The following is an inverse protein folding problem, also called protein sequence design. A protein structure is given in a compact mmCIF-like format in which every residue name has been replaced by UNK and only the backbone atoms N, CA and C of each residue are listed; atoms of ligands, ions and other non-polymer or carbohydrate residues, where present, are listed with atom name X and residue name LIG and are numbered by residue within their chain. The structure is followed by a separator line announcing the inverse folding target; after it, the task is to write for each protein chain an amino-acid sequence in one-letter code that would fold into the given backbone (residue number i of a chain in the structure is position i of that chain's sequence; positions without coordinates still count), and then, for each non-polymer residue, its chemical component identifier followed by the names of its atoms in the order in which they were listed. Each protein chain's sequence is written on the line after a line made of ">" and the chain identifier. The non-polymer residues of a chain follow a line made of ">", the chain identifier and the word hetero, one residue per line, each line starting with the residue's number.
data_IF_231039294200
#
_entry.id   IF_231039294200
#
_cell.length_a   1.000
_cell.length_b   1.000
_cell.length_c   1.000
_cell.angle_alpha   90.00
_cell.angle_beta   90.00
_cell.angle_gamma   90.00
#
_symmetry.space_group_name_H-M   'P 1'
#
loop_
_entity.id
_entity.type
_entity.pdbx_description
1 polymer ?
#
# COMPACT_ATOMS: atom_id res chain seq x y z
N UNK A 1 11.81 -15.32 -8.13
CA UNK A 1 10.85 -15.71 -8.48
C UNK A 1 9.56 -14.57 -7.85
N UNK A 2 8.70 -13.89 -8.68
CA UNK A 2 7.71 -12.74 -7.98
C UNK A 2 6.54 -13.50 -7.50
N UNK A 3 6.28 -13.45 -6.09
CA UNK A 3 5.01 -13.25 -5.40
C UNK A 3 3.63 -12.59 -5.79
N UNK A 4 2.89 -13.18 -6.02
CA UNK A 4 1.36 -12.47 -5.90
C UNK A 4 1.02 -12.04 -4.13
N UNK A 5 0.31 -10.97 -4.15
CA UNK A 5 -0.17 -10.48 -3.04
C UNK A 5 -0.89 -11.54 -1.78
N UNK A 6 -1.43 -12.48 -2.77
CA UNK A 6 -2.19 -13.41 -2.18
C UNK A 6 -1.48 -14.86 -1.47
N UNK A 7 -0.67 -14.84 -2.45
CA UNK A 7 1.09 -15.85 -2.02
C UNK A 7 1.56 -15.19 -1.08
N UNK A 8 1.52 -14.05 -0.78
CA UNK A 8 2.85 -13.46 0.01
C UNK A 8 1.61 -13.62 1.50
N UNK A 9 0.56 -13.35 1.49
CA UNK A 9 -0.44 -13.17 2.17
C UNK A 9 -1.10 -15.11 3.48
N UNK A 10 -0.70 -16.04 2.09
CA UNK A 10 -0.44 -17.58 2.53
C UNK A 10 0.78 -17.58 3.16
N UNK A 11 2.02 -17.53 2.62
CA UNK A 11 3.26 -17.45 3.32
C UNK A 11 3.02 -17.14 5.06
N UNK A 12 2.50 -16.17 4.95
CA UNK A 12 2.35 -14.80 6.20
C UNK A 12 1.73 -16.19 6.99
N UNK A 13 0.68 -16.37 6.60
CA UNK A 13 -0.56 -17.33 7.63
C UNK A 13 -0.05 -18.52 8.02
N UNK A 14 0.23 -18.81 7.06
CA UNK A 14 1.19 -20.51 7.34
C UNK A 14 2.43 -20.72 7.82
N UNK A 15 3.62 -19.65 8.15
CA UNK A 15 4.77 -19.23 8.85
C UNK A 15 4.95 -18.55 9.51
N UNK A 16 3.61 -17.70 10.37
CA UNK A 16 4.02 -16.65 11.19
C UNK A 16 5.32 -16.41 12.03
N UNK A 17 6.17 -17.53 12.89
CA UNK A 17 7.14 -16.99 13.60
C UNK A 17 8.18 -17.20 12.31
N UNK A 18 8.32 -17.70 10.96
CA UNK A 18 9.02 -17.26 9.72
C UNK A 18 9.42 -15.79 9.67
N UNK A 19 7.93 -14.97 9.94
CA UNK A 19 8.09 -13.37 9.68
C UNK A 19 8.11 -12.56 11.09
N UNK A 20 9.00 -12.97 12.08
CA UNK A 20 8.63 -12.47 13.77
C UNK A 20 9.35 -11.34 14.16
N UNK A 21 9.56 -10.77 12.56
CA UNK A 21 11.39 -9.67 12.56
C UNK A 21 10.75 -8.91 11.23
N UNK A 22 11.27 -7.39 11.65
CA UNK A 22 11.45 -6.66 10.68
C UNK A 22 12.27 -7.12 9.63
N UNK A 23 13.32 -7.24 9.25
CA UNK A 23 14.08 -8.13 8.06
C UNK A 23 13.61 -8.83 7.39
N UNK A 24 13.13 -9.66 8.04
CA UNK A 24 12.00 -11.17 7.65
C UNK A 24 10.03 -11.09 6.80
N UNK A 25 9.95 -10.12 7.29
CA UNK A 25 8.65 -9.30 6.55
C UNK A 25 9.19 -8.17 5.82
N UNK A 26 10.36 -7.68 5.49
CA UNK A 26 10.49 -6.90 4.06
C UNK A 26 11.17 -7.91 3.41
N UNK A 27 11.63 -9.06 3.93
CA UNK A 27 12.18 -10.19 3.17
C UNK A 27 10.94 -10.79 1.90
N UNK A 28 9.90 -10.74 2.45
CA UNK A 28 9.12 -11.06 2.20
C UNK A 28 8.25 -9.87 0.84
N UNK A 29 7.91 -9.20 1.75
CA UNK A 29 7.53 -7.43 0.78
C UNK A 29 8.59 -7.39 -0.98
N UNK A 30 9.58 -7.39 -0.43
CA UNK A 30 11.22 -8.05 -1.50
C UNK A 30 10.77 -9.14 -2.50
N UNK A 31 9.87 -9.73 -2.52
CA UNK A 31 9.46 -10.90 -3.08
C UNK A 31 8.60 -10.31 -4.26
N UNK A 32 7.41 -9.52 -4.17
CA UNK A 32 6.11 -9.27 -4.97
C UNK A 32 6.85 -8.27 -5.71
N UNK A 33 5.57 -8.31 -6.88
CA UNK A 33 6.12 -7.32 -8.12
C UNK A 33 5.06 -6.03 -7.51
N UNK A 34 6.28 -5.33 -8.05
CA UNK A 34 5.38 -3.66 -8.13
C UNK A 34 5.57 -3.18 -9.67
N UNK A 35 5.57 -4.03 -10.33
CA UNK A 35 4.70 -3.49 -11.92
C UNK A 35 3.20 -3.19 -11.95
N UNK A 36 3.55 -2.07 -12.44
CA UNK A 36 2.27 -1.61 -12.86
C UNK A 36 2.12 -1.21 -14.61
N UNK A 37 1.14 -2.08 -15.22
CA UNK A 37 1.10 -1.25 -16.47
C UNK A 37 0.53 -0.11 -16.40
N UNK A 38 0.29 0.64 -17.29
CA UNK A 38 -0.20 2.46 -18.08
C UNK A 38 0.84 2.99 -18.54
N UNK A 39 0.39 4.26 -19.76
CA UNK A 39 1.28 4.89 -20.16
C UNK A 39 1.36 5.98 -19.38
N UNK A 40 0.63 6.39 -18.73
CA UNK A 40 0.25 7.81 -17.93
C UNK A 40 0.19 7.12 -16.27
N UNK A 41 1.60 7.38 -15.77
CA UNK A 41 1.69 7.46 -14.42
C UNK A 41 1.19 8.62 -13.93
N UNK A 42 -0.11 8.70 -12.90
CA UNK A 42 -0.79 9.69 -11.79
C UNK A 42 -0.22 10.15 -10.48
N UNK A 43 -0.19 10.34 -10.04
CA UNK A 43 0.38 10.57 -8.42
C UNK A 43 -0.64 11.59 -7.91
N UNK A 44 -1.81 11.00 -6.98
CA UNK A 44 -2.93 11.21 -6.86
C UNK A 44 -3.27 11.13 -5.53
N UNK A 45 -3.10 12.25 -4.64
CA UNK A 45 -3.59 12.59 -2.59
C UNK A 45 -4.52 13.40 -2.63
N UNK A 46 -5.51 12.79 -1.24
CA UNK A 46 -6.42 13.74 -0.82
C UNK A 46 -7.73 13.67 -1.30
N UNK A 47 -8.69 15.50 -0.73
CA UNK A 47 -10.01 15.37 -1.51
C UNK A 47 -9.77 16.35 -2.51
N UNK A 48 -10.64 16.02 -2.98
CA UNK A 48 -11.03 16.95 -4.65
C UNK A 48 -12.12 18.23 -4.44
N UNK A 49 -12.72 17.76 -2.84
CA UNK A 49 -14.11 18.70 -2.72
C UNK A 49 -15.56 17.76 -2.41
N UNK A 50 -16.43 17.87 -2.31
CA UNK A 50 -17.14 17.32 -2.30
C UNK A 50 -18.51 17.32 -3.68
N UNK A 51 -19.09 16.14 -3.76
CA UNK A 51 -20.21 16.19 -5.01
C UNK A 51 -21.33 16.72 -4.48
N UNK A 52 -22.11 16.88 -5.81
CA UNK A 52 -23.59 17.70 -5.31
C UNK A 52 -24.38 17.08 -4.27
N UNK A 53 -23.95 15.58 -3.59
CA UNK A 53 -25.25 15.21 -2.18
C UNK A 53 -24.11 15.56 -0.92
N UNK A 54 -23.03 16.14 -1.31
CA UNK A 54 -22.10 16.86 0.63
C UNK A 54 -21.18 15.52 0.16
N UNK A 55 -21.11 14.50 -0.30
CA UNK A 55 -19.84 13.56 -0.44
C UNK A 55 -18.41 13.73 -0.42
N UNK A 56 -17.58 13.56 0.11
CA UNK A 56 -16.40 14.16 -0.17
C UNK A 56 -15.86 12.95 -1.66
N UNK A 57 -15.32 13.75 -2.84
CA UNK A 57 -15.03 13.04 -3.45
C UNK A 57 -13.22 12.66 -3.19
N UNK A 58 -12.56 11.55 -3.53
CA UNK A 58 -10.96 11.70 -3.40
C UNK A 58 -10.48 11.06 -4.78
N UNK A 59 -9.31 12.62 -5.15
CA UNK A 59 -8.35 11.82 -6.40
C UNK A 59 -8.15 10.21 -6.50
N UNK A 60 -7.91 9.94 -5.34
CA UNK A 60 -7.78 7.85 -5.46
C UNK A 60 -9.51 7.36 -6.43
N UNK A 61 -10.94 7.66 -6.11
CA UNK A 61 -11.93 7.86 -6.38
C UNK A 61 -11.92 8.20 -8.08
N UNK A 62 -11.54 9.36 -8.37
CA UNK A 62 -11.26 9.68 -9.77
C UNK A 62 -10.75 8.92 -10.43
N UNK A 63 -9.16 8.27 -9.97
CA UNK A 63 -8.29 7.75 -10.70
C UNK A 63 -8.67 5.94 -11.11
N UNK A 64 -9.33 5.88 -10.25
CA UNK A 64 -9.96 4.41 -9.95
C UNK A 64 -11.08 4.09 -11.24
N UNK A 65 -11.77 5.77 -11.23
CA UNK A 65 -13.26 5.53 -12.53
C UNK A 65 -12.38 5.48 -13.44
N UNK A 66 -11.43 6.34 -13.58
CA UNK A 66 -10.50 6.44 -15.01
C UNK A 66 -10.13 5.02 -15.75
N UNK A 67 -9.41 4.27 -14.71
CA UNK A 67 -9.05 3.22 -15.35
C UNK A 67 -10.46 2.37 -15.41
N UNK A 68 -11.40 2.10 -14.63
CA UNK A 68 -12.26 1.29 -15.14
C UNK A 68 -13.37 2.01 -16.02
N UNK A 69 -12.92 2.76 -16.48
CA UNK A 69 -13.31 3.20 -17.83
C UNK A 69 -12.24 3.20 -19.07
N UNK A 70 -11.37 2.40 -19.10
CA UNK A 70 -10.45 2.41 -19.69
C UNK A 70 -9.12 3.23 -20.30
N UNK A 71 -9.13 3.99 -19.02
CA UNK A 71 -8.10 4.98 -19.61
C UNK A 71 -6.68 4.07 -19.27
N UNK A 72 -5.40 4.55 -19.67
CA UNK A 72 -4.12 3.36 -19.73
C UNK A 72 -3.25 4.95 -18.54
N UNK A 73 -3.68 4.21 -17.80
CA UNK A 73 -3.17 4.87 -16.40
C UNK A 73 -2.35 3.51 -15.51
N UNK A 74 -0.54 4.02 -15.71
CA UNK A 74 -0.17 3.36 -14.20
C UNK A 74 -0.79 3.67 -12.88
N UNK A 75 -1.11 2.98 -11.99
CA UNK A 75 -2.00 2.77 -10.64
C UNK A 75 -1.04 1.79 -9.71
N UNK A 76 -0.21 2.73 -8.90
CA UNK A 76 1.18 2.25 -8.30
C UNK A 76 0.58 1.71 -6.92
N UNK A 77 -0.40 2.12 -6.31
CA UNK A 77 -1.10 1.51 -5.27
C UNK A 77 -1.72 0.16 -5.78
N UNK A 78 -1.47 -0.26 -6.86
CA UNK A 78 -2.79 -1.39 -7.41
C UNK A 78 -1.66 -2.70 -7.73
N UNK A 79 -0.68 -2.45 -6.81
CA UNK A 79 0.86 -3.31 -7.80
C UNK A 79 0.60 -4.62 -6.40
N UNK A 80 0.67 -5.77 -6.71
CA UNK A 80 1.43 -6.65 -5.85
C UNK A 80 1.86 -6.32 -4.13
N UNK A 81 2.52 -5.86 -4.10
CA UNK A 81 2.98 -5.16 -3.04
C UNK A 81 2.39 -4.44 -2.15
N UNK A 82 1.76 -3.56 -2.68
CA UNK A 82 0.67 -2.63 -2.25
C UNK A 82 -0.42 -3.25 -1.80
N UNK A 83 -0.86 -3.91 -2.44
CA UNK A 83 -2.35 -4.90 -2.16
C UNK A 83 -1.46 -5.98 -1.04
N UNK A 84 -0.40 -6.21 -0.58
CA UNK A 84 0.07 -7.00 0.08
C UNK A 84 0.46 -6.22 1.62
N UNK A 85 0.91 -4.67 1.26
CA UNK A 85 1.02 -4.10 2.23
C UNK A 85 0.07 -3.64 3.16
N UNK A 86 -0.88 -2.98 2.23
CA UNK A 86 -2.45 -2.60 2.77
C UNK A 86 -3.42 -3.70 2.90
N UNK A 87 -2.24 -5.14 3.23
CA UNK A 87 -3.54 -6.29 3.77
C UNK A 87 -3.65 -5.82 5.22
N UNK A 88 -4.87 -6.31 5.85
CA UNK A 88 -5.12 -6.70 7.11
C UNK A 88 -3.69 -7.46 7.89
N UNK A 89 -3.48 -8.78 7.24
CA UNK A 89 -2.59 -9.86 7.83
C UNK A 89 -1.35 -9.13 7.82
N UNK A 90 -0.65 -8.36 6.81
CA UNK A 90 0.34 -7.54 6.88
C UNK A 90 0.34 -6.72 8.78
N UNK A 91 -0.82 -5.34 8.27
CA UNK A 91 -0.86 -4.55 9.40
C UNK A 91 -0.64 -5.62 10.84
N UNK A 92 -1.74 -6.89 11.12
CA UNK A 92 -1.02 -7.37 12.36
C UNK A 92 0.17 -7.96 12.35
N UNK A 93 1.03 -8.24 11.31
CA UNK A 93 2.08 -8.61 11.01
C UNK A 93 3.79 -7.71 11.63
N UNK A 94 2.97 -6.56 11.69
CA UNK A 94 3.96 -5.43 11.73
C UNK A 94 3.43 -5.28 13.51
N UNK A 95 2.16 -5.24 13.63
CA UNK A 95 1.63 -5.06 15.20
C UNK A 95 2.05 -5.69 16.13
N UNK A 96 2.61 -6.79 15.44
CA UNK A 96 2.87 -8.03 16.69
C UNK A 96 4.37 -7.76 16.73
N UNK A 97 5.07 -7.33 15.80
CA UNK A 97 6.51 -6.59 15.53
C UNK A 97 6.65 -5.25 16.19
N UNK A 98 6.23 -4.66 16.20
CA UNK A 98 6.58 -3.03 17.09
C UNK A 98 5.66 -2.75 18.28
N UNK A 99 5.02 -3.52 18.77
CA UNK A 99 4.28 -3.74 19.94
C UNK A 99 2.72 -2.07 19.53
N UNK A 100 3.11 -1.60 18.61
CA UNK A 100 1.94 -0.36 18.17
C UNK A 100 0.90 -0.98 17.06
N UNK A 101 -0.26 0.01 17.35
CA UNK A 101 -1.17 -0.53 16.06
C UNK A 101 -0.96 0.52 15.11
N UNK A 102 -1.11 -0.22 13.74
CA UNK A 102 -0.78 0.77 12.50
C UNK A 102 -2.16 1.44 12.77
N UNK A 103 -2.06 2.66 12.86
CA UNK A 103 -3.36 3.40 13.18
C UNK A 103 -3.10 3.85 11.34
N UNK A 104 -4.34 3.49 10.45
CA UNK A 104 -4.52 4.16 8.91
C UNK A 104 -5.16 5.10 8.98
N UNK A 105 -4.05 6.44 9.49
CA UNK A 105 -4.12 7.63 9.56
C UNK A 105 -4.22 8.00 8.24
N UNK A 106 -5.23 8.12 6.92
CA UNK A 106 -5.02 8.62 5.71
C UNK A 106 -4.58 9.87 5.79
N UNK A 107 -4.04 10.73 6.96
CA UNK A 107 -3.74 11.79 6.44
C UNK A 107 -2.09 12.23 6.38
N UNK A 108 -1.73 12.99 5.13
CA UNK A 108 -0.31 12.92 4.85
C UNK A 108 0.30 13.51 6.00
N UNK A 109 -0.11 13.86 7.27
CA UNK A 109 0.34 14.63 8.38
C UNK A 109 1.77 13.07 9.62
N UNK A 110 1.20 12.25 9.04
CA UNK A 110 1.63 11.14 10.26
C UNK A 110 2.34 9.83 9.44
N UNK A 111 3.11 10.41 8.87
CA UNK A 111 4.20 8.93 8.06
C UNK A 111 5.40 9.12 9.17
N UNK A 112 5.38 7.98 9.41
CA UNK A 112 6.69 7.63 10.60
C UNK A 112 7.90 8.30 9.78
N UNK A 113 8.83 9.20 10.90
CA UNK A 113 9.90 9.83 10.19
C UNK A 113 11.12 8.65 10.04
N UNK A 114 10.61 7.79 9.00
CA UNK A 114 12.06 7.16 8.50
C UNK A 114 12.77 7.96 7.49
N UNK A 115 13.12 8.85 7.34
CA UNK A 115 13.94 9.50 6.70
C UNK A 115 14.54 11.25 7.74
N UNK A 116 15.49 10.34 8.54
CA UNK A 116 16.21 11.71 9.31
C UNK A 116 16.49 12.53 8.25
N UNK A 117 16.79 13.70 8.60
CA UNK A 117 17.87 14.93 8.10
C UNK A 117 18.85 14.75 7.74
N UNK A 118 19.70 14.62 6.55
CA UNK A 118 21.13 14.09 6.61
C UNK A 118 21.51 14.27 5.21
N UNK A 119 21.24 14.85 4.24
CA UNK A 119 22.23 15.20 2.91
C UNK A 119 21.80 16.35 2.00
N UNK A 120 22.66 17.27 2.73
CA UNK A 120 23.70 18.33 1.84
C UNK A 120 24.84 17.86 2.26
#
# INVERSE_FOLDING_TARGET
>A
MTLTANQAIQQLLDNPSAFATTESLLGLVNQLSVEASGKVTVLYSGSLGQDAFGKSVSSGEVVKNLVDRGADIRVIDKTEAAKFISSRDFEQAVERITGSSIESSGSAADLPRFFGPGIT
#
